data_IF_567247103619
#
_entry.id   IF_567247103619
#
_cell.length_a   1.000
_cell.length_b   1.000
_cell.length_c   1.000
_cell.angle_alpha   90.00
_cell.angle_beta   90.00
_cell.angle_gamma   90.00
#
_symmetry.space_group_name_H-M   'P 1'
#
loop_
_entity.id
_entity.type
_entity.pdbx_description
1 polymer ?
#
# COMPACT_ATOMS: atom_id res chain seq x y z
N UNK A 1 -7.20 0.60 -7.39
CA UNK A 1 -7.59 1.36 -6.11
C UNK A 1 -7.01 1.28 -4.80
N UNK A 2 -7.04 1.69 -3.82
CA UNK A 2 -6.80 1.29 -2.01
C UNK A 2 -8.24 1.08 -1.56
N UNK A 3 -8.15 -0.49 -1.18
CA UNK A 3 -9.10 -0.90 -0.51
C UNK A 3 -8.76 -0.49 1.08
N UNK A 4 -9.76 -0.33 1.65
CA UNK A 4 -9.92 0.03 3.61
C UNK A 4 -10.06 -0.78 4.19
N UNK A 5 -10.03 -1.69 5.36
CA UNK A 5 -10.75 -2.27 5.69
C UNK A 5 -10.33 -1.60 7.41
N UNK A 6 -11.05 -1.01 8.34
CA UNK A 6 -11.86 -0.43 9.35
C UNK A 6 -11.47 -1.84 10.75
N UNK A 7 -11.24 -1.67 11.92
CA UNK A 7 -11.19 -2.70 13.14
C UNK A 7 -11.84 -1.78 14.09
N UNK A 8 -12.51 -1.36 14.29
CA UNK A 8 -12.75 -0.91 15.67
C UNK A 8 -14.04 -0.61 16.11
N UNK A 9 -14.59 -0.98 17.39
CA UNK A 9 -15.30 -1.78 18.28
C UNK A 9 -16.61 -0.57 18.97
N UNK A 10 -15.72 0.53 19.07
CA UNK A 10 -16.73 1.83 19.51
C UNK A 10 -17.37 2.34 18.81
N UNK A 11 -18.46 2.48 18.65
CA UNK A 11 -19.17 3.11 17.64
C UNK A 11 -18.85 4.45 17.35
N UNK A 12 -18.43 5.41 17.98
CA UNK A 12 -18.33 6.92 18.08
C UNK A 12 -16.48 6.90 17.34
N UNK A 13 -15.47 6.37 17.61
CA UNK A 13 -14.42 6.03 17.18
C UNK A 13 -14.96 5.75 15.41
N UNK A 14 -15.53 4.96 15.68
CA UNK A 14 -15.81 3.93 14.26
C UNK A 14 -15.98 5.05 13.17
N UNK A 15 -17.07 5.94 13.55
CA UNK A 15 -18.07 7.05 12.75
C UNK A 15 -17.52 8.07 12.72
N UNK A 16 -16.30 8.62 13.74
CA UNK A 16 -14.89 9.90 13.79
C UNK A 16 -14.26 9.29 12.20
N UNK A 17 -13.59 7.94 12.07
CA UNK A 17 -12.33 7.58 11.46
C UNK A 17 -13.73 7.63 9.71
N UNK A 18 -14.73 6.72 9.62
CA UNK A 18 -15.19 6.73 8.53
C UNK A 18 -15.31 8.81 8.07
N UNK A 19 -15.65 9.18 8.88
CA UNK A 19 -16.02 10.68 8.47
C UNK A 19 -14.39 10.92 7.99
N UNK A 20 -13.31 10.93 8.25
CA UNK A 20 -12.60 11.07 8.18
C UNK A 20 -11.33 10.61 6.34
N UNK A 21 -12.15 9.17 6.23
CA UNK A 21 -11.74 8.31 4.88
C UNK A 21 -13.19 9.24 4.09
N UNK A 22 -14.20 9.97 4.67
CA UNK A 22 -15.09 10.20 3.67
C UNK A 22 -14.17 11.52 2.84
N UNK A 23 -13.64 12.64 3.87
CA UNK A 23 -13.24 13.28 3.12
C UNK A 23 -11.86 12.82 2.13
N UNK A 24 -11.28 12.32 2.98
CA UNK A 24 -10.30 11.20 1.88
C UNK A 24 -10.47 11.23 0.56
N UNK A 25 -11.63 10.67 0.47
CA UNK A 25 -12.32 10.21 -1.14
C UNK A 25 -12.53 11.36 -1.72
N UNK A 26 -13.01 12.49 -1.20
CA UNK A 26 -12.97 14.12 -1.98
C UNK A 26 -11.80 14.49 -2.58
N UNK A 27 -10.47 14.43 -1.70
CA UNK A 27 -9.11 14.87 -1.70
C UNK A 27 -8.65 13.19 -3.59
N UNK A 28 -8.87 12.20 -2.68
CA UNK A 28 -7.98 11.49 -3.53
C UNK A 28 -9.42 10.85 -4.77
N UNK A 29 -9.74 11.55 -5.61
CA UNK A 29 -11.26 10.93 -6.06
C UNK A 29 -10.55 9.64 -7.16
N UNK A 30 -11.72 8.59 -7.10
CA UNK A 30 -11.26 7.41 -7.86
C UNK A 30 -10.21 6.83 -7.56
N UNK A 31 -9.62 6.74 -6.66
CA UNK A 31 -7.97 6.01 -6.27
C UNK A 31 -8.60 5.21 -4.55
N UNK A 32 -9.59 5.39 -3.97
CA UNK A 32 -10.21 4.89 -3.13
C UNK A 32 -11.03 3.86 -3.37
N UNK A 33 -10.76 2.38 -3.05
CA UNK A 33 -11.91 1.70 -3.52
C UNK A 33 -13.22 0.99 -2.40
N UNK A 34 -13.06 -0.10 -2.10
CA UNK A 34 -14.03 -0.32 -1.00
C UNK A 34 -13.43 -0.08 0.12
N UNK A 35 -14.40 0.37 1.28
CA UNK A 35 -14.32 0.34 2.62
C UNK A 35 -15.12 0.05 3.56
N UNK A 36 -14.42 -1.36 4.22
CA UNK A 36 -15.17 -1.76 5.17
C UNK A 36 -14.91 -1.88 6.25
N UNK A 37 -15.94 -1.65 7.51
CA UNK A 37 -16.05 -1.41 8.94
C UNK A 37 -16.20 -3.12 9.46
N UNK A 38 -15.59 -3.40 10.24
CA UNK A 38 -15.70 -4.36 11.32
C UNK A 38 -15.37 -3.97 12.65
N UNK A 39 -16.56 -4.33 13.97
CA UNK A 39 -16.55 -4.37 15.22
C UNK A 39 -15.79 -5.99 15.77
N UNK A 40 -15.13 -6.76 15.15
CA UNK A 40 -14.91 -7.84 15.31
C UNK A 40 -13.71 -8.36 14.89
N UNK A 41 -13.04 -8.74 15.56
CA UNK A 41 -10.98 -9.06 14.55
C UNK A 41 -12.03 -10.31 13.32
N UNK A 42 -12.34 -11.22 14.14
CA UNK A 42 -12.98 -12.62 12.87
C UNK A 42 -13.52 -12.20 11.72
N UNK A 43 -14.24 -11.65 12.43
CA UNK A 43 -15.25 -10.83 10.56
C UNK A 43 -13.96 -9.85 10.10
N UNK A 44 -13.15 -9.37 10.06
CA UNK A 44 -12.30 -8.81 9.10
C UNK A 44 -11.59 -9.89 8.67
N UNK A 45 -11.00 -11.14 9.67
CA UNK A 45 -9.83 -11.72 8.83
C UNK A 45 -10.72 -12.77 8.03
N UNK A 46 -11.67 -13.13 7.64
CA UNK A 46 -12.95 -14.20 7.01
C UNK A 46 -12.80 -13.28 5.97
N UNK A 47 -12.79 -11.89 5.93
CA UNK A 47 -13.30 -11.23 4.39
C UNK A 47 -12.35 -10.94 3.70
N UNK A 48 -10.79 -11.15 4.65
CA UNK A 48 -9.64 -10.99 3.75
C UNK A 48 -8.81 -11.64 2.92
N UNK A 49 -9.70 -11.79 1.48
CA UNK A 49 -9.24 -12.90 0.58
C UNK A 49 -7.95 -12.46 -0.80
N UNK A 50 -8.19 -10.78 -0.47
CA UNK A 50 -6.72 -10.78 -1.08
C UNK A 50 -5.18 -10.23 -0.64
N UNK A 51 -4.31 -9.80 -0.98
CA UNK A 51 -3.06 -9.58 -0.66
C UNK A 51 -2.72 -8.40 -1.55
N UNK A 52 -1.67 -7.28 -0.80
CA UNK A 52 -0.83 -6.69 -1.71
C UNK A 52 -1.04 -5.40 -1.07
N UNK A 53 -0.08 -4.24 -1.69
CA UNK A 53 0.15 -2.71 -1.44
C UNK A 53 -0.99 -1.70 -1.35
N UNK A 54 -2.22 -2.68 -2.25
CA UNK A 54 -3.72 -2.08 -2.25
C UNK A 54 -4.20 -1.69 -1.30
N UNK A 55 -3.84 -2.91 -0.31
CA UNK A 55 -4.83 -2.63 0.67
C UNK A 55 -4.59 -2.00 1.99
N UNK A 56 -5.11 -1.53 2.77
CA UNK A 56 -5.04 -0.33 4.02
C UNK A 56 -5.74 -0.77 5.56
N UNK A 57 -4.90 -1.52 6.28
CA UNK A 57 -5.59 -1.80 7.33
C UNK A 57 -5.64 -0.56 8.45
N UNK A 58 -6.87 -0.18 9.10
CA UNK A 58 -7.08 0.96 10.73
C UNK A 58 -7.38 -0.13 11.26
N UNK A 59 -6.79 -0.66 12.45
CA UNK A 59 -6.58 -1.01 13.74
C UNK A 59 -6.56 -0.71 15.17
N UNK A 60 -7.69 -0.91 15.53
CA UNK A 60 -7.69 -0.92 16.87
C UNK A 60 -7.01 -1.27 17.91
N UNK A 61 -6.25 -0.93 18.66
CA UNK A 61 -5.34 -2.22 19.61
C UNK A 61 -5.68 -1.51 21.34
N UNK A 62 -5.78 -2.25 22.42
CA UNK A 62 -6.37 -1.89 23.30
C UNK A 62 -7.49 -1.31 23.94
N UNK A 63 -8.14 -1.99 23.47
CA UNK A 63 -9.57 -2.43 23.63
C UNK A 63 -9.55 -2.76 25.72
N UNK A 64 -10.83 -2.27 26.56
CA UNK A 64 -11.26 -2.53 27.26
C UNK A 64 -11.06 -3.98 27.56
N UNK A 65 -11.53 -4.87 26.35
CA UNK A 65 -12.15 -6.19 26.49
C UNK A 65 -11.09 -6.86 26.35
N UNK A 66 -9.93 -6.62 24.98
CA UNK A 66 -8.92 -7.15 24.65
C UNK A 66 -7.46 -6.27 24.04
N UNK A 67 -7.01 -6.26 24.99
CA UNK A 67 -5.72 -5.54 25.27
C UNK A 67 -4.70 -5.67 23.67
N UNK A 68 -4.03 -7.03 23.21
CA UNK A 68 -3.71 -7.77 22.41
C UNK A 68 -4.70 -8.20 20.91
N UNK A 69 -5.67 -7.68 20.97
CA UNK A 69 -6.70 -7.87 20.14
C UNK A 69 -6.58 -7.85 18.53
N UNK A 70 -6.05 -6.32 18.70
CA UNK A 70 -5.68 -5.67 17.27
C UNK A 70 -4.42 -5.96 16.70
N UNK A 71 -3.68 -6.32 17.63
CA UNK A 71 -2.00 -6.55 17.29
C UNK A 71 -2.27 -7.78 16.61
N UNK A 72 -2.51 -8.75 17.40
CA UNK A 72 -2.93 -10.09 16.90
C UNK A 72 -3.38 -10.55 15.72
N UNK A 73 -4.58 -9.31 14.72
CA UNK A 73 -4.74 -9.48 14.00
C UNK A 73 -4.03 -9.07 12.91
N UNK A 74 -3.21 -7.76 13.10
CA UNK A 74 -2.37 -7.36 12.60
C UNK A 74 -1.01 -8.14 12.09
N UNK A 75 -0.54 -9.13 13.44
CA UNK A 75 0.30 -10.10 12.80
C UNK A 75 -0.37 -11.54 12.06
N UNK A 76 -1.47 -11.84 11.82
CA UNK A 76 -2.12 -12.34 11.02
C UNK A 76 -1.95 -12.06 10.00
N UNK A 77 -2.32 -10.94 9.49
CA UNK A 77 -2.57 -10.02 8.53
C UNK A 77 -1.23 -10.04 7.86
N UNK A 78 -0.08 -9.60 8.76
CA UNK A 78 1.11 -9.87 8.23
C UNK A 78 1.87 -11.08 6.95
N UNK A 79 1.72 -11.76 8.08
CA UNK A 79 2.04 -13.19 7.99
C UNK A 79 1.30 -13.83 6.87
N UNK A 80 0.19 -13.21 6.07
CA UNK A 80 -0.43 -13.64 4.96
C UNK A 80 -0.21 -12.52 3.89
N UNK A 81 0.40 -11.18 4.34
CA UNK A 81 0.71 -10.60 3.04
C UNK A 81 1.64 -9.39 3.62
N UNK A 82 2.77 -9.17 3.43
CA UNK A 82 3.84 -8.67 3.67
C UNK A 82 3.77 -7.09 3.23
N UNK A 83 3.07 -7.12 2.23
CA UNK A 83 2.84 -5.67 1.28
C UNK A 83 1.70 -4.94 2.09
N UNK A 84 0.85 -5.08 2.49
CA UNK A 84 -0.11 -4.49 2.90
C UNK A 84 -0.17 -3.25 4.09
N UNK A 85 -0.95 -2.14 3.36
CA UNK A 85 -0.43 -1.08 5.16
C UNK A 85 -0.94 -1.19 6.21
N UNK A 86 -0.66 -1.06 7.36
CA UNK A 86 -1.45 -0.99 8.75
C UNK A 86 -1.19 0.26 9.06
N UNK A 87 -2.22 0.71 9.75
CA UNK A 87 -2.14 1.76 10.83
C UNK A 87 -2.61 1.44 11.76
N UNK A 88 -1.95 1.66 13.13
CA UNK A 88 -2.46 1.59 14.46
C UNK A 88 -3.50 2.52 15.07
N UNK A 89 -4.80 2.46 15.59
CA UNK A 89 -5.51 3.75 16.43
C UNK A 89 -5.95 3.34 17.62
N UNK A 90 -5.42 4.13 18.92
CA UNK A 90 -5.33 3.59 19.83
C UNK A 90 -5.61 4.66 20.79
N UNK A 91 -6.43 4.52 22.15
CA UNK A 91 -6.31 5.58 23.17
C UNK A 91 -5.15 5.32 24.12
N UNK A 92 -4.22 4.04 23.97
CA UNK A 92 -3.37 3.66 24.80
C UNK A 92 -1.58 3.70 24.34
N UNK A 93 -1.49 5.24 23.72
CA UNK A 93 0.05 5.33 23.45
C UNK A 93 1.28 4.14 23.59
N UNK A 94 1.00 3.70 25.16
CA UNK A 94 2.11 3.04 25.96
C UNK A 94 1.80 1.56 25.71
N UNK A 95 1.08 1.41 24.01
CA UNK A 95 1.02 -0.05 24.03
C UNK A 95 2.05 0.13 22.64
N UNK A 96 2.40 1.42 22.29
CA UNK A 96 3.38 1.70 20.79
C UNK A 96 4.77 0.76 20.91
N UNK A 97 5.56 0.51 21.73
CA UNK A 97 6.59 -0.49 22.10
C UNK A 97 6.13 -1.70 21.77
N UNK A 98 4.97 -2.59 22.03
CA UNK A 98 4.42 -3.73 21.76
C UNK A 98 4.29 -4.31 20.21
N UNK A 99 4.40 -3.32 19.35
CA UNK A 99 4.18 -3.30 18.22
C UNK A 99 5.27 -3.48 17.55
N UNK A 100 6.31 -2.96 17.92
CA UNK A 100 7.62 -2.61 17.64
C UNK A 100 8.60 -4.45 18.01
N UNK A 101 8.05 -5.01 19.09
CA UNK A 101 8.19 -6.60 19.51
C UNK A 101 7.87 -7.49 18.37
N UNK A 102 6.54 -7.63 18.00
CA UNK A 102 6.01 -8.07 16.44
C UNK A 102 6.15 -7.76 15.39
N UNK A 103 7.16 -6.99 15.41
CA UNK A 103 8.06 -6.41 13.79
C UNK A 103 6.84 -6.12 12.82
N UNK A 104 5.61 -5.20 13.31
CA UNK A 104 4.36 -5.69 12.06
C UNK A 104 4.80 -4.54 10.95
N UNK A 105 6.01 -3.70 11.20
CA UNK A 105 6.17 -2.49 10.07
C UNK A 105 5.00 -1.98 9.67
N UNK A 106 4.13 -1.27 10.85
CA UNK A 106 3.47 -0.60 10.60
C UNK A 106 3.67 0.93 9.72
N UNK A 107 2.83 1.61 9.09
CA UNK A 107 2.52 2.30 8.36
C UNK A 107 2.65 3.89 9.47
N UNK A 108 2.01 3.95 10.05
CA UNK A 108 1.63 4.92 11.48
C UNK A 108 1.26 4.66 12.50
N UNK A 109 0.82 4.92 13.83
CA UNK A 109 0.99 5.10 14.98
C UNK A 109 -0.27 6.31 15.51
N UNK A 110 -2.13 6.25 15.43
CA UNK A 110 -2.61 7.22 15.78
C UNK A 110 -3.18 7.11 17.29
N UNK A 111 -2.81 8.25 17.95
CA UNK A 111 -3.09 8.45 19.09
C UNK A 111 -4.94 9.14 18.74
N UNK A 112 -6.10 8.11 19.39
CA UNK A 112 -7.39 8.47 19.42
C UNK A 112 -7.57 9.82 20.35
N UNK A 113 -7.21 9.96 21.24
CA UNK A 113 -7.15 11.47 22.26
C UNK A 113 -6.28 13.13 20.81
N UNK A 114 -6.00 12.59 20.04
CA UNK A 114 -5.32 13.83 19.30
C UNK A 114 -6.86 14.73 18.81
N UNK A 115 -6.96 15.94 18.91
CA UNK A 115 -7.50 17.45 18.32
C UNK A 115 -8.10 16.64 16.74
N UNK A 116 -9.97 17.02 17.19
CA UNK A 116 -10.19 15.87 15.44
C UNK A 116 -9.69 16.54 14.43
N UNK A 117 -8.96 17.67 14.61
CA UNK A 117 -8.11 18.66 13.30
C UNK A 117 -7.48 17.64 13.08
N UNK A 118 -6.21 17.28 13.78
CA UNK A 118 -4.89 16.31 14.06
C UNK A 118 -5.23 14.96 13.73
N UNK A 119 -6.41 14.40 14.20
CA UNK A 119 -6.59 13.22 13.71
C UNK A 119 -6.88 12.73 12.44
N UNK A 120 -7.98 13.56 12.05
CA UNK A 120 -8.05 13.77 10.75
C UNK A 120 -7.33 13.94 9.32
N UNK A 121 -6.08 14.95 9.76
CA UNK A 121 -4.77 15.15 8.90
C UNK A 121 -3.95 14.16 8.96
N UNK A 122 -3.70 13.25 9.96
CA UNK A 122 -3.21 12.15 10.07
C UNK A 122 -3.75 11.10 9.47
N UNK A 123 -5.02 11.05 9.25
CA UNK A 123 -5.86 9.62 8.63
C UNK A 123 -5.54 9.94 7.00
N UNK A 124 -6.06 11.17 6.83
CA UNK A 124 -5.53 11.75 4.89
C UNK A 124 -4.47 11.47 4.27
N UNK A 125 -3.55 11.44 5.59
CA UNK A 125 -1.85 11.85 5.29
C UNK A 125 -1.58 10.34 4.94
N UNK A 126 -1.60 9.33 5.82
CA UNK A 126 -1.68 7.84 5.53
C UNK A 126 -2.42 6.96 4.88
N UNK A 127 -3.77 7.78 4.13
CA UNK A 127 -4.00 7.14 3.47
C UNK A 127 -3.15 7.67 1.98
N UNK A 128 -3.03 8.80 1.65
CA UNK A 128 -1.57 9.42 0.97
C UNK A 128 -0.92 8.06 0.82
N UNK A 129 0.38 8.13 1.83
CA UNK A 129 1.58 7.23 2.10
C UNK A 129 0.94 5.69 1.40
N UNK A 130 -0.37 5.33 1.93
CA UNK A 130 -0.68 3.92 1.15
C UNK A 130 -1.09 4.13 -0.44
N UNK A 131 -1.39 4.90 -0.50
CA UNK A 131 -1.50 5.11 -2.12
C UNK A 131 -0.50 5.46 -2.99
N UNK A 132 0.34 6.13 -2.79
CA UNK A 132 2.17 6.19 -2.91
C UNK A 132 3.08 4.68 -2.80
N UNK A 133 2.81 4.21 -1.89
CA UNK A 133 2.90 2.82 -1.59
C UNK A 133 2.33 1.54 -2.86
N UNK A 134 1.06 2.09 -3.08
CA UNK A 134 0.42 1.25 -4.10
C UNK A 134 0.51 1.82 -5.63
N UNK A 135 0.86 2.77 -5.82
CA UNK A 135 1.84 3.40 -6.92
C UNK A 135 3.06 2.81 -7.13
N UNK A 136 3.77 2.48 -6.40
CA UNK A 136 5.26 2.34 -6.05
C UNK A 136 5.42 0.84 -5.97
N UNK A 137 4.50 0.37 -5.50
CA UNK A 137 4.35 -1.65 -6.15
C UNK A 137 3.94 -1.77 -7.32
N UNK A 138 3.59 -1.29 -7.74
CA UNK A 138 3.07 -0.82 -9.81
C UNK A 138 4.85 -0.86 -10.04
N UNK A 139 5.77 -0.25 -9.45
CA UNK A 139 7.28 -0.67 -9.84
C UNK A 139 7.64 -2.09 -9.45
N UNK A 140 7.11 -3.03 -9.06
CA UNK A 140 7.59 -4.37 -9.17
C UNK A 140 7.14 -5.23 -10.50
N UNK A 141 6.39 -4.26 -11.17
CA UNK A 141 6.02 -4.29 -12.66
C UNK A 141 7.25 -3.42 -13.30
N UNK A 142 8.32 -3.58 -13.43
CA UNK A 142 9.14 -2.73 -14.06
C UNK A 142 10.29 -3.85 -14.55
N UNK A 143 10.22 -3.10 -15.99
CA UNK A 143 11.25 -3.70 -17.15
C UNK A 143 12.75 -3.15 -16.58
N UNK A 144 13.62 -4.03 -16.29
CA UNK A 144 14.75 -3.82 -16.29
C UNK A 144 15.98 -4.00 -17.45
N UNK A 145 16.32 -3.08 -17.17
CA UNK A 145 17.67 -2.42 -18.11
C UNK A 145 18.88 -2.53 -17.93
N UNK A 146 19.45 -3.50 -18.34
CA UNK A 146 21.14 -3.34 -18.29
C UNK A 146 22.38 -2.79 -18.83
N UNK A 147 22.24 -1.23 -18.57
CA UNK A 147 23.38 -0.39 -19.88
C UNK A 147 24.79 -0.77 -19.01
N UNK A 148 25.89 -0.57 -20.09
CA UNK A 148 27.04 -0.58 -19.65
C UNK A 148 28.00 -0.10 -18.07
N UNK A 149 27.14 0.82 -17.94
CA UNK A 149 27.08 1.79 -16.24
C UNK A 149 25.97 1.25 -15.36
N UNK A 150 24.78 1.05 -15.78
CA UNK A 150 24.17 0.89 -14.43
C UNK A 150 23.06 -0.13 -14.77
N UNK A 151 22.45 -0.98 -13.65
CA UNK A 151 20.76 -1.27 -14.01
C UNK A 151 19.97 -0.39 -13.83
N UNK A 152 18.54 -0.03 -14.79
CA UNK A 152 18.18 0.64 -14.82
C UNK A 152 16.53 -0.16 -14.70
N UNK A 153 15.53 0.56 -13.89
CA UNK A 153 14.36 -0.30 -13.30
C UNK A 153 13.39 0.76 -14.07
N UNK A 154 12.68 0.59 -15.17
CA UNK A 154 11.66 0.98 -15.66
C UNK A 154 10.02 0.68 -15.70
N UNK A 155 9.55 1.14 -14.45
CA UNK A 155 7.98 1.20 -14.17
C UNK A 155 7.46 0.49 -16.00
N UNK A 156 6.85 -0.15 -16.11
CA UNK A 156 5.78 -0.37 -17.09
C UNK A 156 5.03 0.72 -17.64
N UNK A 157 4.23 1.24 -16.50
CA UNK A 157 3.18 2.66 -16.62
C UNK A 157 4.09 3.49 -17.77
N UNK A 158 5.62 3.91 -17.22
CA UNK A 158 6.39 4.78 -18.34
C UNK A 158 6.08 4.42 -19.24
N UNK A 159 6.41 3.02 -19.90
CA UNK A 159 7.08 2.53 -21.62
C UNK A 159 6.17 2.92 -22.29
N UNK A 160 5.89 3.85 -23.35
CA UNK A 160 5.47 3.79 -24.48
C UNK A 160 5.84 2.76 -25.61
N UNK A 161 6.84 2.33 -26.03
CA UNK A 161 7.20 1.56 -26.46
C UNK A 161 8.82 0.90 -27.00
N UNK A 162 9.35 -0.19 -27.31
CA UNK A 162 10.22 -0.19 -27.91
C UNK A 162 10.85 -0.55 -29.13
N UNK A 163 11.86 0.04 -29.74
CA UNK A 163 12.35 -0.02 -31.42
C UNK A 163 13.42 -0.52 -31.30
N UNK A 164 14.11 -0.87 -32.82
CA UNK A 164 15.24 -1.76 -32.98
C UNK A 164 16.42 -0.71 -32.80
N UNK A 165 17.48 -0.38 -32.24
CA UNK A 165 18.70 1.12 -32.68
C UNK A 165 19.45 0.78 -34.13
N UNK A 166 19.22 1.35 -34.83
CA UNK A 166 20.35 1.87 -35.89
C UNK A 166 21.62 0.87 -35.28
N UNK A 167 22.38 0.83 -34.27
CA UNK A 167 23.76 0.41 -33.62
C UNK A 167 22.96 -1.04 -34.03
N UNK A 168 23.96 -1.92 -34.30
CA UNK A 168 23.91 -3.59 -34.47
C UNK A 168 23.36 -3.89 -32.64
N UNK A 169 22.49 -4.89 -32.73
CA UNK A 169 22.34 -6.01 -31.62
C UNK A 169 21.61 -4.98 -30.37
N UNK A 170 21.20 -3.44 -30.51
CA UNK A 170 20.41 -2.54 -29.36
C UNK A 170 19.46 -2.20 -29.70
N UNK A 171 18.67 -2.47 -28.74
CA UNK A 171 17.34 -1.56 -28.73
C UNK A 171 17.35 -0.17 -28.11
N UNK A 172 16.29 0.63 -28.22
CA UNK A 172 15.65 1.52 -27.75
C UNK A 172 14.52 1.17 -27.37
N UNK A 173 14.67 1.59 -25.79
CA UNK A 173 13.11 1.63 -24.84
C UNK A 173 12.69 3.37 -24.93
N UNK A 174 11.63 3.80 -25.39
CA UNK A 174 11.18 4.62 -25.35
C UNK A 174 9.93 5.02 -24.11
N UNK A 175 9.77 6.01 -23.37
CA UNK A 175 9.62 6.12 -21.86
C UNK A 175 8.65 7.66 -22.14
N UNK A 176 7.79 7.56 -20.71
CA UNK A 176 6.93 9.34 -21.42
C UNK A 176 8.09 10.30 -20.22
N UNK A 177 9.42 9.96 -20.21
CA UNK A 177 10.63 10.73 -19.79
C UNK A 177 11.97 11.17 -20.30
N UNK A 178 11.94 9.70 -20.82
CA UNK A 178 13.67 9.80 -21.53
C UNK A 178 13.84 8.63 -22.93
N UNK A 179 14.66 8.43 -23.68
CA UNK A 179 14.75 7.39 -24.39
C UNK A 179 16.27 6.45 -23.85
N UNK A 180 16.15 5.59 -23.68
CA UNK A 180 17.44 4.56 -23.18
C UNK A 180 17.78 3.14 -24.39
N UNK A 181 19.37 3.82 -24.96
CA UNK A 181 19.37 2.38 -25.51
C UNK A 181 20.10 1.06 -24.94
N UNK A 182 20.28 0.27 -25.21
CA UNK A 182 20.55 -0.78 -24.43
C UNK A 182 21.32 -1.80 -25.40
N UNK A 183 21.76 -2.83 -24.79
CA UNK A 183 22.34 -4.27 -25.71
C UNK A 183 20.78 -5.15 -25.23
N UNK A 184 20.22 -5.54 -26.80
CA UNK A 184 18.89 -7.03 -26.28
C UNK A 184 18.51 -6.82 -27.93
N UNK A 185 17.75 -8.04 -27.93
CA UNK A 185 17.25 -8.50 -29.18
C UNK A 185 15.56 -8.18 -28.96
N UNK A 186 14.67 -7.75 -29.75
CA UNK A 186 13.41 -7.24 -29.46
C UNK A 186 12.65 -8.56 -29.52
N UNK A 187 12.75 -9.66 -30.06
CA UNK A 187 12.38 -10.65 -29.86
C UNK A 187 12.16 -11.86 -28.38
N UNK A 188 13.01 -10.83 -27.85
CA UNK A 188 14.33 -11.76 -26.86
C UNK A 188 12.62 -11.03 -25.71
N UNK A 189 12.72 -9.71 -25.76
CA UNK A 189 11.90 -8.69 -25.09
C UNK A 189 10.47 -9.11 -24.86
N UNK A 190 10.15 -9.45 -25.96
CA UNK A 190 8.06 -9.63 -26.40
C UNK A 190 8.12 -11.09 -25.64
N UNK A 191 9.26 -12.13 -25.46
CA UNK A 191 8.87 -13.66 -24.96
C UNK A 191 9.49 -13.63 -23.34
N UNK A 192 10.01 -12.91 -22.98
CA UNK A 192 9.94 -12.73 -20.99
C UNK A 192 9.04 -11.92 -20.47
N UNK A 193 8.60 -11.18 -21.20
CA UNK A 193 7.59 -9.85 -20.47
C UNK A 193 6.31 -9.88 -20.65
N UNK A 194 5.89 -10.32 -21.87
CA UNK A 194 4.46 -10.46 -21.90
C UNK A 194 4.19 -11.91 -21.44
N UNK A 195 4.21 -12.52 -21.00
CA UNK A 195 4.10 -14.29 -20.24
C UNK A 195 3.64 -13.86 -18.34
N UNK A 196 3.67 -12.17 -18.24
CA UNK A 196 3.69 -11.44 -17.01
C UNK A 196 2.84 -10.59 -16.78
N UNK A 197 1.87 -10.64 -17.93
CA UNK A 197 0.78 -9.41 -17.93
C UNK A 197 -0.72 -10.16 -17.88
#
# INVERSE_FOLDING_TARGET
>A
MLDIFVLEEDYFQQARLEDAIHKSKQIYILRIGKVDLYDKPNQLLERITERGSHLLFFLDIGSDSDVEGGILVAQQIRERDPYASIVFITAHPELLPSTFQYRLAALDFIDKNLPDNEYEDRIISDIGLALSKNGLSQIECAFTVDTKNATIQVPFHKILYFETSPTVHKVILHTTEEQIEFYGQLSKIVKQDLQTI
#
